data_IF_898943903287
#
_entry.id   IF_898943903287
#
_cell.length_a   1.000
_cell.length_b   1.000
_cell.length_c   1.000
_cell.angle_alpha   90.00
_cell.angle_beta   90.00
_cell.angle_gamma   90.00
#
_symmetry.space_group_name_H-M   'P 1'
#
loop_
_entity.id
_entity.type
_entity.pdbx_description
1 polymer ?
#
# COMPACT_ATOMS: atom_id res chain seq x y z
N UNK A 1 1.25 -28.82 15.02
CA UNK A 1 1.97 -28.62 13.91
C UNK A 1 2.73 -27.17 13.54
N UNK A 2 4.00 -27.61 13.19
CA UNK A 2 4.86 -26.35 13.43
C UNK A 2 4.64 -25.12 12.47
N UNK A 3 4.30 -23.92 12.96
CA UNK A 3 4.04 -22.79 12.10
C UNK A 3 5.25 -21.95 11.53
N UNK A 4 5.95 -22.97 11.04
CA UNK A 4 7.21 -22.03 10.73
C UNK A 4 6.98 -21.91 9.67
N UNK A 5 7.15 -20.24 8.64
CA UNK A 5 7.51 -19.49 7.77
C UNK A 5 8.31 -20.46 6.76
N UNK A 6 7.75 -20.89 5.83
CA UNK A 6 9.26 -21.40 4.91
C UNK A 6 9.18 -20.13 3.33
N UNK A 7 10.99 -20.18 3.71
CA UNK A 7 11.39 -19.49 2.49
C UNK A 7 10.80 -19.17 1.05
N UNK A 8 9.83 -20.30 0.66
CA UNK A 8 9.63 -19.79 0.10
C UNK A 8 7.83 -18.56 -0.14
N UNK A 9 7.36 -18.59 1.12
CA UNK A 9 6.49 -17.42 1.61
C UNK A 9 6.98 -15.98 1.42
N UNK A 10 8.08 -16.22 1.96
CA UNK A 10 9.50 -14.85 2.18
C UNK A 10 9.58 -14.43 0.51
N UNK A 11 10.08 -14.95 -0.27
CA UNK A 11 10.01 -14.93 -1.86
C UNK A 11 8.90 -14.65 -2.71
N UNK A 12 7.71 -15.01 -2.27
CA UNK A 12 6.40 -14.98 -2.27
C UNK A 12 6.24 -13.24 -2.35
N UNK A 13 6.06 -12.85 -0.82
CA UNK A 13 6.23 -12.06 -0.53
C UNK A 13 6.92 -10.76 -1.26
N UNK A 14 8.03 -10.99 -1.61
CA UNK A 14 9.14 -9.78 -1.93
C UNK A 14 8.39 -9.73 -4.04
N UNK A 15 7.65 -10.60 -4.25
CA UNK A 15 7.28 -10.49 -5.56
C UNK A 15 5.49 -10.02 -5.26
N UNK A 16 5.17 -10.55 -4.15
CA UNK A 16 3.44 -9.67 -4.93
C UNK A 16 3.47 -8.51 -4.11
N UNK A 17 4.40 -8.29 -2.88
CA UNK A 17 3.95 -6.89 -2.42
C UNK A 17 4.44 -5.71 -3.79
N UNK A 18 5.55 -5.68 -4.38
CA UNK A 18 5.87 -4.70 -5.71
C UNK A 18 4.52 -5.00 -6.65
N UNK A 19 4.06 -5.72 -6.97
CA UNK A 19 3.11 -6.12 -7.22
C UNK A 19 1.13 -5.26 -7.18
N UNK A 20 1.12 -5.84 -5.84
CA UNK A 20 -0.16 -5.02 -5.28
C UNK A 20 0.00 -4.07 -5.58
N UNK A 21 1.63 -3.34 -5.08
CA UNK A 21 1.47 -1.39 -4.96
C UNK A 21 1.39 -0.98 -6.34
N UNK A 22 2.02 -1.55 -7.43
CA UNK A 22 1.79 -1.54 -8.67
C UNK A 22 0.45 -1.53 -9.22
N UNK A 23 -0.18 -2.24 -8.34
CA UNK A 23 -2.01 -2.09 -9.24
C UNK A 23 -2.60 -0.98 -8.59
N UNK A 24 -2.08 -1.03 -6.80
CA UNK A 24 -2.64 0.19 -6.01
C UNK A 24 -2.58 1.82 -7.17
N UNK A 25 -1.26 1.67 -7.60
CA UNK A 25 -1.07 2.89 -7.99
C UNK A 25 -1.68 3.25 -9.32
N UNK A 26 -1.46 2.02 -10.27
CA UNK A 26 -1.88 1.75 -11.60
C UNK A 26 -4.07 1.95 -11.44
N UNK A 27 -4.38 1.78 -10.59
CA UNK A 27 -6.00 2.04 -10.32
C UNK A 27 -6.19 3.44 -10.66
N UNK A 28 -5.49 4.57 -9.54
CA UNK A 28 -5.30 5.79 -9.24
C UNK A 28 -5.11 6.24 -10.97
N UNK A 29 -3.88 6.27 -10.96
CA UNK A 29 -3.70 7.00 -12.58
C UNK A 29 -4.73 6.41 -13.24
N UNK A 30 -5.40 5.90 -13.57
CA UNK A 30 -6.54 5.33 -14.53
C UNK A 30 -7.86 6.00 -14.01
N UNK A 31 -7.82 6.67 -13.00
CA UNK A 31 -9.04 7.09 -12.52
C UNK A 31 -10.08 6.19 -12.00
N UNK A 32 -9.50 4.79 -11.48
CA UNK A 32 -10.22 4.28 -10.75
C UNK A 32 -10.26 3.95 -9.31
N UNK A 33 -11.51 3.50 -8.42
CA UNK A 33 -11.45 3.86 -7.02
C UNK A 33 -10.31 3.04 -6.38
N UNK A 34 -9.66 4.24 -5.23
CA UNK A 34 -8.22 3.63 -4.58
C UNK A 34 -8.64 2.11 -3.76
N UNK A 35 -8.01 0.86 -3.97
CA UNK A 35 -8.02 -0.15 -2.52
C UNK A 35 -7.89 0.11 -1.56
N UNK A 36 -7.41 1.53 -1.31
CA UNK A 36 -6.92 1.99 -0.15
C UNK A 36 -8.16 3.02 0.91
N UNK A 37 -9.14 3.38 -0.24
CA UNK A 37 -9.87 4.42 0.12
C UNK A 37 -11.09 3.66 1.59
N UNK A 38 -11.08 2.19 0.90
CA UNK A 38 -11.79 1.38 1.71
C UNK A 38 -11.07 0.94 2.56
N UNK A 39 -11.97 0.68 4.16
CA UNK A 39 -11.47 0.27 5.57
C UNK A 39 -10.78 -1.57 5.30
N UNK A 40 -11.64 -1.80 4.42
CA UNK A 40 -11.03 -3.44 3.78
C UNK A 40 -10.41 -3.33 2.98
N UNK A 41 -9.04 -3.67 2.48
CA UNK A 41 -8.56 -2.88 1.14
C UNK A 41 -8.63 -4.70 0.60
N UNK A 42 -9.60 -3.83 -0.65
CA UNK A 42 -10.32 -4.86 -1.56
C UNK A 42 -8.84 -5.73 -2.29
N UNK A 43 -7.81 -5.18 -2.71
CA UNK A 43 -6.55 -5.75 -3.57
C UNK A 43 -6.07 -6.71 -2.53
N UNK A 44 -5.68 -6.42 -1.39
CA UNK A 44 -5.33 -7.71 -0.05
C UNK A 44 -6.04 -8.77 -0.05
N UNK A 45 -7.62 -8.63 -0.37
CA UNK A 45 -8.83 -9.81 0.18
C UNK A 45 -8.85 -10.54 -1.05
N UNK A 46 -8.35 -9.71 -2.27
CA UNK A 46 -8.07 -10.54 -3.65
C UNK A 46 -6.71 -11.35 -3.85
N UNK A 47 -5.64 -10.78 -3.59
CA UNK A 47 -4.73 -11.78 -3.23
C UNK A 47 -4.57 -12.82 -2.45
N UNK A 48 -5.57 -12.49 -1.60
CA UNK A 48 -5.64 -13.36 -0.62
C UNK A 48 -6.34 -14.91 -1.13
N UNK A 49 -7.65 -14.95 -1.59
CA UNK A 49 -8.57 -15.45 -2.33
C UNK A 49 -8.04 -15.99 -3.46
N UNK A 50 -7.27 -15.52 -4.39
CA UNK A 50 -6.21 -16.37 -5.37
C UNK A 50 -5.09 -17.11 -4.40
N UNK A 51 -4.25 -16.97 -4.03
CA UNK A 51 -3.65 -17.40 -3.12
C UNK A 51 -4.06 -19.04 -2.48
N UNK A 52 -5.61 -18.74 -1.71
CA UNK A 52 -6.20 -19.98 -1.12
C UNK A 52 -7.06 -20.60 -2.37
N UNK A 53 -7.35 -19.90 -3.42
CA UNK A 53 -7.79 -20.69 -4.64
C UNK A 53 -6.76 -21.80 -4.88
N UNK A 54 -5.22 -21.08 -5.42
CA UNK A 54 -3.99 -21.65 -6.09
C UNK A 54 -3.81 -23.29 -4.70
N UNK A 55 -4.00 -22.89 -3.55
CA UNK A 55 -3.56 -23.77 -2.39
C UNK A 55 -4.50 -24.99 -2.53
N UNK A 56 -6.02 -24.66 -2.79
CA UNK A 56 -6.87 -25.61 -3.14
C UNK A 56 -6.85 -26.50 -4.18
N UNK A 57 -6.42 -25.98 -5.36
CA UNK A 57 -6.12 -26.48 -6.91
C UNK A 57 -4.58 -27.10 -6.38
N UNK A 58 -3.62 -26.74 -5.88
CA UNK A 58 -2.61 -27.95 -5.55
C UNK A 58 -3.42 -29.15 -4.78
N UNK A 59 -3.82 -28.62 -4.32
CA UNK A 59 -3.67 -30.03 -3.11
C UNK A 59 -5.26 -30.87 -3.56
N UNK A 60 -5.65 -30.18 -4.57
CA UNK A 60 -6.87 -30.83 -5.35
C UNK A 60 -6.11 -32.36 -6.37
N UNK A 61 -4.79 -31.88 -7.01
CA UNK A 61 -4.43 -32.30 -8.17
C UNK A 61 -3.52 -33.25 -7.84
N UNK A 62 -2.83 -32.61 -6.56
CA UNK A 62 -1.72 -33.40 -5.49
C UNK A 62 -2.13 -33.19 -3.69
N UNK A 63 -3.31 -34.68 -3.58
CA UNK A 63 -3.96 -34.80 -2.32
C UNK A 63 -2.93 -34.33 -1.22
N UNK A 64 -3.10 -33.96 0.18
CA UNK A 64 -2.11 -33.83 1.39
C UNK A 64 -0.23 -32.88 0.94
N UNK A 65 -0.87 -32.50 -0.20
CA UNK A 65 0.42 -31.15 -0.45
C UNK A 65 -0.44 -29.77 -0.09
N UNK A 66 -0.30 -29.48 1.00
CA UNK A 66 -0.58 -28.10 1.16
C UNK A 66 0.88 -26.69 0.94
N UNK A 67 0.36 -26.26 -0.36
CA UNK A 67 0.90 -24.88 -0.33
C UNK A 67 1.48 -24.19 0.16
N UNK A 68 0.70 -23.66 1.16
CA UNK A 68 0.68 -22.71 2.05
C UNK A 68 0.01 -22.59 3.14
N UNK A 69 0.43 -22.92 4.36
CA UNK A 69 -0.32 -22.87 5.57
C UNK A 69 -0.84 -21.45 6.36
N UNK A 70 -1.92 -22.19 7.12
CA UNK A 70 -2.90 -20.38 7.46
C UNK A 70 -1.61 -19.55 7.88
N UNK A 71 -0.81 -19.90 9.13
CA UNK A 71 0.24 -18.96 9.12
C UNK A 71 0.57 -18.15 7.94
N UNK A 72 1.18 -18.48 6.79
CA UNK A 72 1.78 -18.05 6.01
C UNK A 72 0.65 -17.48 5.11
N UNK A 73 -0.54 -17.56 4.84
CA UNK A 73 -1.55 -16.46 4.23
C UNK A 73 -1.70 -15.51 4.77
N UNK A 74 -1.62 -15.39 6.05
CA UNK A 74 -2.44 -14.51 7.07
C UNK A 74 -1.03 -13.64 7.52
N UNK A 75 0.38 -13.85 7.22
CA UNK A 75 1.84 -13.04 7.25
C UNK A 75 1.84 -12.34 5.16
N UNK A 76 1.47 -13.03 4.51
CA UNK A 76 0.89 -12.52 3.43
C UNK A 76 0.45 -11.28 2.86
N UNK A 77 -0.75 -11.78 3.65
CA UNK A 77 -2.10 -10.87 3.89
C UNK A 77 -1.77 -9.97 4.39
N UNK A 78 -1.09 -9.61 5.49
CA UNK A 78 -0.70 -8.33 6.65
C UNK A 78 0.56 -7.43 5.75
N UNK A 79 1.64 -8.61 4.67
CA UNK A 79 2.42 -7.53 4.23
C UNK A 79 1.89 -7.01 3.33
N UNK A 80 0.81 -7.25 2.36
CA UNK A 80 0.30 -6.39 1.36
C UNK A 80 -0.89 -5.57 1.89
N UNK A 81 -0.99 -5.92 3.14
CA UNK A 81 -2.09 -4.83 3.91
C UNK A 81 -0.88 -3.43 3.73
N UNK A 82 -0.39 -3.97 4.65
CA UNK A 82 0.71 -2.32 5.21
C UNK A 82 1.10 -1.98 3.76
N UNK A 83 1.78 -2.67 3.00
CA UNK A 83 2.09 -2.20 1.99
C UNK A 83 1.36 -1.56 0.87
N UNK A 84 0.09 -1.89 0.79
CA UNK A 84 -0.73 -1.04 0.10
C UNK A 84 -1.45 0.17 1.00
N UNK A 85 -1.67 0.25 1.96
CA UNK A 85 -1.45 1.84 3.15
C UNK A 85 -0.22 2.14 2.45
N UNK A 86 0.72 1.70 2.31
CA UNK A 86 1.75 2.57 1.93
C UNK A 86 2.12 2.91 0.75
N UNK A 87 1.26 2.42 -0.09
CA UNK A 87 1.14 2.84 -1.41
C UNK A 87 0.26 3.44 -1.78
N UNK A 88 -1.06 4.01 -0.87
CA UNK A 88 -1.89 4.66 -1.50
C UNK A 88 -2.08 6.13 -2.00
N UNK A 89 -3.26 6.42 -2.32
CA UNK A 89 -3.89 7.60 -2.43
C UNK A 89 -2.81 8.93 -2.27
N UNK A 90 -3.67 9.27 -1.26
CA UNK A 90 -2.67 10.97 -0.61
C UNK A 90 -1.15 10.57 -0.32
N UNK A 91 -0.57 9.32 -0.59
CA UNK A 91 0.79 9.51 -0.48
C UNK A 91 1.27 9.88 -1.92
N UNK A 92 1.10 8.39 -2.88
CA UNK A 92 1.67 8.71 -4.18
C UNK A 92 1.32 9.83 -5.14
N UNK A 93 -0.48 10.01 -5.29
CA UNK A 93 -0.76 11.28 -5.98
C UNK A 93 -0.20 12.45 -5.31
N UNK A 94 -0.43 12.67 -4.39
CA UNK A 94 -0.67 14.14 -3.67
C UNK A 94 0.74 14.92 -3.48
N UNK A 95 1.46 13.63 -2.75
CA UNK A 95 3.34 13.75 -2.24
C UNK A 95 4.14 14.34 -3.00
N UNK A 96 4.14 13.30 -4.52
CA UNK A 96 4.83 13.94 -5.75
C UNK A 96 4.43 14.91 -6.78
N UNK A 97 3.15 15.26 -6.83
CA UNK A 97 2.89 16.98 -7.22
C UNK A 97 3.62 17.62 -6.26
N UNK A 98 3.03 17.82 -4.89
CA UNK A 98 4.01 18.83 -3.62
C UNK A 98 5.02 19.15 -4.05
N UNK A 99 5.83 18.51 -4.28
CA UNK A 99 7.44 18.22 -4.38
C UNK A 99 8.10 19.31 -5.65
N UNK A 100 6.96 19.66 -6.48
CA UNK A 100 7.23 20.38 -7.98
C UNK A 100 6.46 21.46 -7.99
N UNK A 101 5.28 21.26 -7.48
CA UNK A 101 4.19 22.17 -8.17
C UNK A 101 3.61 23.77 -7.73
N UNK A 102 4.46 24.02 -6.38
CA UNK A 102 5.05 25.27 -6.23
C UNK A 102 5.83 26.19 -7.10
N UNK A 103 6.54 25.72 -7.43
CA UNK A 103 7.69 26.17 -8.43
C UNK A 103 7.43 26.14 -9.89
N UNK A 104 6.79 24.76 -10.06
CA UNK A 104 6.05 24.92 -11.87
C UNK A 104 5.61 25.97 -11.87
N UNK A 105 4.58 25.84 -11.33
CA UNK A 105 2.48 26.75 -11.45
C UNK A 105 3.19 28.27 -11.44
N UNK A 106 4.04 28.63 -10.87
CA UNK A 106 3.99 29.96 -10.05
C UNK A 106 4.37 30.64 -11.62
N UNK A 107 3.30 31.69 -11.20
CA UNK A 107 2.99 33.08 -12.80
C UNK A 107 2.56 34.15 -11.96
N UNK A 108 3.24 34.91 -13.16
CA UNK A 108 3.19 36.45 -12.49
C UNK A 108 1.42 37.03 -11.66
N UNK A 109 0.47 36.19 -12.11
CA UNK A 109 -0.89 36.31 -11.75
C UNK A 109 -1.02 35.90 -10.51
N UNK A 110 -0.52 34.92 -10.05
CA UNK A 110 -0.97 34.09 -8.72
C UNK A 110 0.37 34.39 -7.52
N UNK A 111 1.74 34.92 -7.63
CA UNK A 111 2.72 35.35 -7.46
C UNK A 111 3.29 34.91 -6.30
N UNK A 112 3.19 33.06 -6.71
CA UNK A 112 3.30 32.46 -5.66
C UNK A 112 5.08 32.39 -5.06
N UNK A 113 5.98 32.77 -6.24
CA UNK A 113 7.14 33.34 -6.08
C UNK A 113 7.41 34.35 -4.65
N UNK A 114 7.08 35.44 -4.55
CA UNK A 114 6.73 36.31 -3.84
C UNK A 114 6.00 35.60 -2.26
N UNK A 115 4.85 35.10 -2.69
CA UNK A 115 4.12 35.01 -1.27
C UNK A 115 4.96 33.75 -0.51
N UNK A 116 5.22 32.57 -1.06
CA UNK A 116 5.04 31.50 -1.00
C UNK A 116 6.70 30.86 -0.77
N UNK A 117 7.13 30.71 -2.13
CA UNK A 117 8.46 30.11 -2.15
C UNK A 117 9.94 30.29 -1.28
N UNK A 118 9.65 31.73 -0.13
CA UNK A 118 10.94 32.07 0.69
C UNK A 118 10.33 30.91 1.84
N UNK A 119 9.30 30.19 2.48
CA UNK A 119 8.58 28.90 3.31
C UNK A 119 9.74 27.63 2.82
N UNK A 120 8.99 27.38 1.52
CA UNK A 120 9.45 25.94 0.86
C UNK A 120 10.62 26.20 1.19
N UNK A 121 11.38 24.77 1.73
CA UNK A 121 12.37 24.46 2.37
C UNK A 121 13.23 23.57 1.02
N UNK A 122 14.45 24.12 0.59
CA UNK A 122 15.09 23.50 -0.62
C UNK A 122 15.42 22.20 -0.98
N UNK A 123 15.21 21.35 0.27
CA UNK A 123 15.66 19.95 0.46
C UNK A 123 14.36 19.54 0.61
N UNK A 124 12.92 20.03 0.80
CA UNK A 124 11.69 18.90 0.69
C UNK A 124 10.83 19.33 -1.04
N UNK A 125 11.53 20.48 -1.62
CA UNK A 125 11.07 20.40 -2.54
C UNK A 125 12.26 20.76 -3.67
N UNK A 126 11.75 20.89 -5.35
CA UNK A 126 12.97 20.95 -6.46
C UNK A 126 12.31 22.51 -6.86
N UNK A 127 13.32 23.20 -7.02
CA UNK A 127 13.00 24.40 -7.91
C UNK A 127 13.58 24.46 -9.09
N UNK A 128 14.24 24.06 -9.41
CA UNK A 128 14.94 23.90 -10.83
C UNK A 128 13.63 23.62 -12.08
N UNK A 129 13.40 24.66 -13.14
CA UNK A 129 12.14 24.58 -13.52
C UNK A 129 12.98 23.81 -14.72
N UNK A 130 14.20 23.48 -14.95
CA UNK A 130 14.71 22.10 -16.44
C UNK A 130 14.68 21.30 -15.50
N UNK A 131 14.51 20.65 -14.08
CA UNK A 131 14.68 19.25 -13.97
C UNK A 131 12.83 19.13 -13.94
N UNK A 132 12.67 20.29 -13.68
CA UNK A 132 10.87 20.00 -13.57
C UNK A 132 10.09 20.05 -14.75
N UNK A 133 11.08 20.21 -15.97
CA UNK A 133 10.24 20.31 -17.27
C UNK A 133 10.03 19.18 -17.50
N UNK A 134 11.36 18.09 -16.74
CA UNK A 134 10.85 16.67 -17.92
C UNK A 134 9.96 15.87 -16.98
N UNK A 135 9.80 16.37 -16.01
CA UNK A 135 8.35 15.21 -14.90
C UNK A 135 7.03 15.42 -15.65
N UNK A 136 7.04 16.76 -15.57
CA UNK A 136 5.73 17.50 -16.12
C UNK A 136 5.23 17.47 -17.74
N UNK A 137 6.30 17.56 -18.33
CA UNK A 137 6.01 17.37 -19.88
C UNK A 137 6.55 15.93 -20.38
N UNK A 138 7.36 15.34 -19.56
CA UNK A 138 7.76 14.11 -19.97
C UNK A 138 9.24 14.09 -20.89
N UNK A 139 9.58 13.25 -21.94
CA UNK A 139 10.49 13.06 -22.73
C UNK A 139 11.77 13.43 -22.14
N UNK A 140 11.98 12.85 -20.82
CA UNK A 140 12.96 12.61 -19.85
C UNK A 140 13.85 11.34 -19.28
N UNK A 141 14.55 11.15 -18.86
CA UNK A 141 14.61 10.56 -18.12
C UNK A 141 14.91 9.98 -16.93
N UNK A 142 14.49 9.55 -15.93
CA UNK A 142 14.86 9.64 -14.50
C UNK A 142 16.37 9.34 -14.16
N UNK A 143 17.28 8.70 -14.74
CA UNK A 143 18.48 8.12 -14.92
C UNK A 143 19.53 9.30 -15.23
N UNK A 144 19.02 10.02 -15.63
CA UNK A 144 20.02 11.35 -16.38
C UNK A 144 20.50 11.74 -14.67
N UNK A 145 21.84 12.05 -15.09
CA UNK A 145 22.70 12.90 -13.66
C UNK A 145 22.20 13.82 -12.96
N UNK A 146 21.47 15.59 -13.79
CA UNK A 146 21.00 16.47 -13.28
C UNK A 146 19.42 16.34 -12.80
N UNK A 147 18.83 15.24 -13.29
CA UNK A 147 17.52 14.46 -12.61
C UNK A 147 17.60 13.89 -11.47
N UNK A 148 18.98 12.93 -10.98
CA UNK A 148 19.06 12.23 -10.13
C UNK A 148 19.60 12.48 -8.88
N UNK A 149 20.46 13.55 -9.61
CA UNK A 149 21.25 14.35 -8.30
C UNK A 149 19.94 15.51 -7.54
N UNK A 150 19.00 15.66 -8.62
CA UNK A 150 18.39 17.01 -7.82
C UNK A 150 16.87 16.38 -6.84
N UNK A 151 16.30 15.14 -7.74
CA UNK A 151 15.83 14.19 -6.58
C UNK A 151 16.06 13.66 -6.29
N UNK A 152 17.41 12.96 -5.74
CA UNK A 152 17.74 11.69 -4.65
C UNK A 152 17.36 12.46 -2.84
N UNK A 153 18.20 13.63 -2.57
CA UNK A 153 18.04 13.89 -1.55
C UNK A 153 16.67 14.56 -1.08
N UNK A 154 15.96 15.11 -2.07
CA UNK A 154 14.15 15.29 -1.64
C UNK A 154 13.37 13.96 -1.32
N UNK A 155 13.78 13.11 -1.96
CA UNK A 155 12.91 11.90 -2.88
C UNK A 155 13.54 11.08 -0.88
N UNK A 156 15.12 11.16 -0.47
CA UNK A 156 15.54 10.48 0.63
C UNK A 156 14.92 11.49 2.16
N UNK A 157 14.71 12.90 1.82
CA UNK A 157 14.22 13.58 3.25
C UNK A 157 12.70 13.06 3.09
N UNK A 158 11.94 13.28 2.04
CA UNK A 158 10.50 12.33 2.59
C UNK A 158 10.09 10.81 2.77
N UNK A 159 11.29 10.23 2.03
CA UNK A 159 11.43 8.92 2.68
C UNK A 159 11.53 8.35 4.65
N UNK A 160 12.53 9.27 4.56
CA UNK A 160 13.00 9.20 5.81
C UNK A 160 11.46 9.65 6.98
N UNK A 161 10.98 10.92 6.62
CA UNK A 161 9.86 11.74 7.17
C UNK A 161 8.58 10.38 7.54
N UNK A 162 8.48 9.98 6.51
CA UNK A 162 7.40 8.84 5.77
C UNK A 162 8.18 7.83 6.92
N UNK A 163 8.89 7.34 6.82
CA UNK A 163 9.44 6.17 7.86
C UNK A 163 9.37 6.61 9.56
N UNK A 164 9.51 7.52 9.44
CA UNK A 164 9.64 8.07 11.51
C UNK A 164 7.79 8.33 11.49
N UNK A 165 7.31 8.80 10.62
CA UNK A 165 6.11 8.76 10.67
C UNK A 165 5.17 7.42 11.01
N UNK A 166 5.90 6.63 10.22
CA UNK A 166 5.22 4.86 10.25
C UNK A 166 5.32 4.45 11.02
N UNK A 167 6.58 4.86 12.04
CA UNK A 167 7.19 4.41 12.76
C UNK A 167 6.29 4.76 14.77
N UNK A 168 6.30 6.32 14.64
CA UNK A 168 5.37 6.66 15.32
C UNK A 168 4.16 5.80 15.68
N UNK A 169 3.57 5.84 14.28
CA UNK A 169 2.07 5.41 14.56
C UNK A 169 2.47 3.95 15.16
N UNK A 170 2.78 3.10 14.69
CA UNK A 170 3.44 1.80 15.18
C UNK A 170 3.79 1.58 16.66
N UNK A 171 4.28 2.88 17.21
CA UNK A 171 4.85 2.71 18.56
C UNK A 171 3.19 3.16 19.29
N UNK A 172 2.38 4.07 18.59
CA UNK A 172 1.23 4.37 19.14
C UNK A 172 0.28 3.10 19.50
N UNK A 173 0.14 2.31 18.22
CA UNK A 173 -0.89 1.02 18.28
C UNK A 173 -0.11 0.39 19.40
N UNK A 174 1.32 0.31 19.76
CA UNK A 174 1.58 -1.17 20.73
C UNK A 174 1.44 -0.91 21.73
N UNK A 175 1.31 1.21 22.56
CA UNK A 175 0.91 1.11 23.43
C UNK A 175 -0.29 1.28 23.85
N UNK A 176 -1.56 1.87 22.86
CA UNK A 176 -3.14 1.78 23.06
C UNK A 176 -3.22 0.27 22.75
N UNK A 177 -2.62 -0.51 21.88
CA UNK A 177 -3.17 -2.00 21.99
C UNK A 177 -3.26 -2.72 23.30
N UNK A 178 -2.93 -2.51 24.59
CA UNK A 178 -3.61 -3.31 25.43
C UNK A 178 -4.87 -2.70 26.06
N UNK A 179 -4.96 -1.48 26.15
CA UNK A 179 -6.43 -0.54 26.06
C UNK A 179 -7.34 -0.90 25.62
N UNK A 180 -6.97 -1.04 23.94
CA UNK A 180 -8.20 -1.27 23.25
C UNK A 180 -8.83 -2.43 23.32
N UNK A 181 -7.74 -3.37 23.13
CA UNK A 181 -7.91 -4.98 24.22
C UNK A 181 -8.83 -5.31 24.71
N UNK A 182 -8.22 -4.92 26.28
CA UNK A 182 -8.49 -5.70 27.57
C UNK A 182 -9.49 -4.21 28.01
N UNK A 183 -9.26 -3.35 27.95
CA UNK A 183 -10.38 -2.29 28.60
C UNK A 183 -11.44 -2.21 28.02
N UNK A 184 -11.46 -1.16 26.28
CA UNK A 184 -12.63 -0.79 25.76
C UNK A 184 -12.80 -2.03 25.13
N UNK A 185 -12.49 -3.45 24.72
CA UNK A 185 -13.06 -4.56 23.99
C UNK A 185 -13.32 -4.19 22.48
N UNK A 186 -12.73 -3.28 22.08
CA UNK A 186 -12.60 -2.45 20.65
C UNK A 186 -12.55 -4.25 19.73
N UNK A 187 -13.97 -4.06 18.45
CA UNK A 187 -13.99 -5.29 17.97
C UNK A 187 -13.00 -4.61 16.39
N UNK A 188 -12.23 -5.67 16.08
CA UNK A 188 -12.06 -5.52 14.92
C UNK A 188 -12.66 -6.44 13.65
N UNK A 189 -13.66 -6.02 13.31
CA UNK A 189 -13.81 -6.43 12.64
C UNK A 189 -13.59 -6.67 10.86
N UNK A 190 -12.62 -5.44 10.56
CA UNK A 190 -12.06 -5.71 9.33
C UNK A 190 -10.91 -7.39 9.27
N UNK A 191 -10.84 -7.90 10.42
CA UNK A 191 -9.82 -8.98 10.60
C UNK A 191 -10.18 -10.08 10.25
N UNK A 192 -11.73 -10.23 10.63
CA UNK A 192 -12.33 -11.27 11.07
C UNK A 192 -12.29 -12.11 9.65
N UNK A 193 -12.90 -11.32 8.44
CA UNK A 193 -12.94 -11.98 6.90
C UNK A 193 -11.54 -12.32 6.72
N UNK A 194 -10.32 -11.94 6.59
CA UNK A 194 -9.16 -12.73 6.17
C UNK A 194 -9.08 -13.66 6.71
N UNK A 195 -9.34 -13.61 8.74
CA UNK A 195 -8.94 -14.92 9.45
C UNK A 195 -9.60 -16.15 9.00
N UNK A 196 -11.36 -15.90 8.65
CA UNK A 196 -12.11 -16.91 8.32
C UNK A 196 -12.12 -17.54 7.35
N UNK A 197 -11.78 -16.63 6.05
CA UNK A 197 -11.36 -17.05 4.75
C UNK A 197 -10.04 -17.94 4.70
N UNK A 198 -9.16 -17.72 5.81
CA UNK A 198 -8.02 -18.68 6.06
C UNK A 198 -8.42 -19.76 6.59
N UNK A 199 -9.87 -20.28 6.79
CA UNK A 199 -10.29 -21.62 7.63
C UNK A 199 -11.22 -22.37 6.16
N UNK A 200 -11.30 -23.67 6.03
CA UNK A 200 -11.65 -24.05 4.96
C UNK A 200 -13.31 -24.41 5.75
N UNK A 201 -13.54 -24.06 6.59
CA UNK A 201 -15.16 -24.45 6.88
C UNK A 201 -15.62 -22.92 6.76
N UNK A 202 -15.33 -21.89 6.29
CA UNK A 202 -16.27 -20.66 5.85
C UNK A 202 -17.05 -20.80 4.41
N UNK A 203 -16.07 -21.40 3.54
CA UNK A 203 -16.39 -21.85 2.36
C UNK A 203 -17.17 -22.81 2.49
N UNK A 204 -17.71 -23.56 2.81
CA UNK A 204 -18.88 -24.05 3.06
C UNK A 204 -19.92 -24.32 3.47
N UNK A 205 -20.09 -22.70 4.04
CA UNK A 205 -21.20 -21.85 4.49
C UNK A 205 -22.15 -21.12 3.44
N UNK A 206 -23.12 -21.79 2.95
CA UNK A 206 -24.21 -21.71 1.70
C UNK A 206 -24.74 -19.78 2.45
N UNK A 207 -24.39 -19.91 3.75
CA UNK A 207 -25.08 -18.22 3.59
C UNK A 207 -24.10 -17.16 3.47
N UNK A 208 -22.74 -17.73 3.41
CA UNK A 208 -21.37 -16.47 2.60
C UNK A 208 -21.50 -16.55 0.95
N UNK A 209 -21.96 -17.45 0.52
CA UNK A 209 -22.68 -17.51 -1.35
C UNK A 209 -23.72 -16.55 -1.64
N UNK A 210 -24.52 -16.51 -0.60
CA UNK A 210 -25.89 -15.83 -0.44
C UNK A 210 -25.56 -14.14 -0.10
N UNK A 211 -24.73 -13.88 0.79
CA UNK A 211 -24.06 -12.48 0.69
C UNK A 211 -23.02 -11.99 -0.49
N UNK A 212 -22.53 -12.86 -1.12
CA UNK A 212 -21.82 -12.45 -2.28
C UNK A 212 -22.72 -11.92 -3.51
N UNK A 213 -23.83 -12.83 -3.34
CA UNK A 213 -24.79 -12.53 -4.53
C UNK A 213 -25.72 -11.49 -4.24
N UNK A 214 -25.74 -11.11 -2.98
CA UNK A 214 -26.86 -10.17 -2.51
C UNK A 214 -26.20 -8.77 -2.31
N UNK A 215 -24.78 -8.55 -2.37
CA UNK A 215 -24.21 -7.44 -2.11
C UNK A 215 -23.84 -6.73 -3.80
N UNK A 216 -24.61 -6.83 -4.71
CA UNK A 216 -24.85 -6.87 -6.04
C UNK A 216 -25.81 -5.80 -6.45
N UNK A 217 -26.45 -5.32 -4.78
CA UNK A 217 -28.15 -4.66 -5.47
C UNK A 217 -28.42 -3.37 -4.29
#
# INVERSE_FOLDING_TARGET
MSSRIRWLTVILIVIVVPANCWWVTTSLVYGGSSPTQISLYFNAIFSLLVLITINGLVNWFRPNQILFNRAELLTIYTCISVSSGLAGVDRMMVLAPLIGHAHWFASPENDWASLFHHYIPSWLSISNKYVLEGYYKGFSNFYIWPNLVAWFPIVFWWGLFLLVLHLVMLCINVILRKQWVESEKLSYPIIQLPMEIGNRRFFKSGWMWISLVWFDY
#
